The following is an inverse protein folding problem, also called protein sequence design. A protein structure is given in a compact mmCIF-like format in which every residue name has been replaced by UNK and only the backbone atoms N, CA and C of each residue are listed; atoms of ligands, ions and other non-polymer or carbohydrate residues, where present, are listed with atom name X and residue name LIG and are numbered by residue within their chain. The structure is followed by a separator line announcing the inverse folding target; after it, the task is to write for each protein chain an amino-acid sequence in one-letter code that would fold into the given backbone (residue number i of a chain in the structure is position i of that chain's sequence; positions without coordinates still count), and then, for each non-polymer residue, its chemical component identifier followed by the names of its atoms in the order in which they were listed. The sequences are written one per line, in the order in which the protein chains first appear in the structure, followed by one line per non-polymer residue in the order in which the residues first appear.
data_IF_123766493383
#
_entry.id   IF_123766493383
#
_cell.length_a   1.000
_cell.length_b   1.000
_cell.length_c   1.000
_cell.angle_alpha   90.00
_cell.angle_beta   90.00
_cell.angle_gamma   90.00
#
_symmetry.space_group_name_H-M   'P 1'
#
loop_
_entity.id
_entity.type
_entity.pdbx_description
1 polymer ?
#
# COMPACT_ATOMS: atom_id res chain seq x y z
N UNK A 1 8.26 -14.27 9.48
CA UNK A 1 8.65 -14.67 10.24
C UNK A 1 10.40 -14.58 10.22
N UNK A 2 11.21 -14.56 9.12
CA UNK A 2 12.81 -14.07 8.79
C UNK A 2 13.21 -12.77 8.93
N UNK A 3 11.92 -11.72 8.44
CA UNK A 3 13.17 -10.42 8.40
C UNK A 3 11.90 -9.74 9.30
N UNK A 4 13.29 -9.42 10.13
CA UNK A 4 13.29 -8.32 11.24
C UNK A 4 13.10 -7.15 11.00
N UNK A 5 13.82 -6.69 10.12
CA UNK A 5 14.17 -5.62 9.72
C UNK A 5 14.03 -5.22 8.39
N UNK A 6 13.76 -3.89 7.90
CA UNK A 6 13.88 -3.59 6.56
C UNK A 6 14.47 -2.20 6.22
N UNK A 7 15.08 -1.94 6.05
CA UNK A 7 15.75 -0.72 5.87
C UNK A 7 16.13 0.39 4.53
N UNK A 8 15.41 1.40 3.95
CA UNK A 8 16.03 1.63 2.53
C UNK A 8 17.63 3.13 3.08
N UNK A 9 18.29 2.69 2.02
CA UNK A 9 19.62 3.64 2.36
C UNK A 9 19.35 4.71 1.90
N UNK A 10 19.81 5.86 3.27
CA UNK A 10 20.17 7.73 2.90
C UNK A 10 18.46 8.21 2.91
N UNK A 11 18.26 8.66 3.58
CA UNK A 11 16.89 9.64 3.81
C UNK A 11 16.99 10.67 2.66
N UNK A 12 17.70 11.66 2.52
CA UNK A 12 17.54 12.65 2.01
C UNK A 12 18.63 12.63 1.09
N UNK A 13 18.57 13.17 -0.76
CA UNK A 13 19.02 13.60 -1.84
C UNK A 13 19.86 12.59 -2.58
N UNK A 14 18.91 11.35 -2.37
CA UNK A 14 19.89 10.37 -3.35
C UNK A 14 18.88 9.19 -3.89
N UNK A 15 19.06 8.27 -4.85
CA UNK A 15 18.27 7.61 -5.47
C UNK A 15 17.44 6.99 -4.51
N UNK A 16 16.02 6.74 -4.89
CA UNK A 16 14.76 6.33 -3.78
C UNK A 16 14.85 7.21 -3.04
N UNK A 17 15.29 7.66 -2.34
CA UNK A 17 15.21 8.70 -1.50
C UNK A 17 13.95 9.27 -0.83
N UNK A 18 13.50 9.29 0.48
CA UNK A 18 12.06 9.76 1.02
C UNK A 18 11.69 11.06 1.00
N UNK A 19 13.05 12.30 0.48
CA UNK A 19 12.50 13.22 0.92
C UNK A 19 13.85 14.06 -0.42
N UNK A 20 13.33 15.10 -0.86
CA UNK A 20 14.80 15.86 -2.02
C UNK A 20 14.54 17.36 -1.67
N UNK A 21 15.81 17.40 -1.16
CA UNK A 21 15.30 19.26 -0.87
C UNK A 21 16.41 19.88 -1.73
N UNK A 22 16.21 21.06 -2.36
CA UNK A 22 16.91 22.10 -2.84
C UNK A 22 17.13 23.57 -2.47
N UNK A 23 17.96 24.35 -2.09
CA UNK A 23 18.19 25.08 -0.96
C UNK A 23 16.86 25.21 0.08
N UNK A 24 15.86 26.05 -0.28
CA UNK A 24 14.42 26.05 0.82
C UNK A 24 13.34 25.39 0.44
N UNK A 25 13.41 24.54 -0.66
CA UNK A 25 12.47 23.81 -1.17
C UNK A 25 12.63 22.18 -0.49
N UNK A 26 11.67 21.54 -0.64
CA UNK A 26 11.32 20.10 -0.06
C UNK A 26 10.19 19.63 -0.78
N UNK A 27 10.64 18.43 -1.21
CA UNK A 27 9.73 17.59 -1.78
C UNK A 27 10.06 16.08 -1.15
N UNK A 28 8.22 15.67 -0.89
CA UNK A 28 8.19 14.14 -0.54
C UNK A 28 7.79 13.11 -1.53
N UNK A 29 9.06 12.40 -1.49
CA UNK A 29 8.70 11.32 -3.08
C UNK A 29 7.56 10.37 -2.57
N UNK A 30 7.37 9.44 -3.66
CA UNK A 30 6.30 8.42 -3.63
C UNK A 30 7.08 7.34 -2.67
N UNK A 31 8.12 7.24 -2.51
CA UNK A 31 9.15 5.97 -1.41
C UNK A 31 8.50 7.02 0.01
N UNK A 32 8.27 8.20 0.17
CA UNK A 32 8.58 8.46 1.80
C UNK A 32 6.38 8.04 1.83
N UNK A 33 5.88 8.14 1.24
CA UNK A 33 4.32 7.72 1.16
C UNK A 33 4.07 5.90 1.35
N UNK A 34 4.78 5.21 0.83
CA UNK A 34 4.85 4.40 1.01
C UNK A 34 4.95 3.83 2.30
N UNK A 35 6.63 4.30 3.29
CA UNK A 35 6.63 4.52 4.15
C UNK A 35 5.74 4.97 5.69
N UNK A 36 4.95 5.99 5.06
CA UNK A 36 3.91 6.67 5.61
C UNK A 36 3.10 5.53 5.73
N UNK A 37 2.41 4.88 4.76
CA UNK A 37 1.20 4.00 4.52
C UNK A 37 1.05 3.01 5.40
N UNK A 38 2.70 2.28 5.54
CA UNK A 38 2.74 0.80 6.45
C UNK A 38 3.56 1.77 7.90
N UNK A 39 3.45 2.43 8.24
CA UNK A 39 3.97 3.28 9.51
C UNK A 39 2.85 2.28 10.68
N UNK A 40 1.66 2.56 10.61
CA UNK A 40 1.04 1.86 11.45
C UNK A 40 0.68 -0.21 12.15
N UNK A 41 1.31 -0.49 10.67
CA UNK A 41 1.67 -2.01 11.06
C UNK A 41 3.21 -2.01 12.10
N UNK A 42 3.65 -1.19 12.18
CA UNK A 42 5.20 -1.00 13.56
C UNK A 42 4.12 -1.73 14.73
N UNK A 43 4.74 -2.84 15.44
CA UNK A 43 4.73 -2.98 17.15
C UNK A 43 3.63 -3.16 16.87
N UNK A 44 2.51 -3.60 15.71
CA UNK A 44 1.09 -4.52 15.92
C UNK A 44 1.74 -6.17 15.83
N UNK A 45 0.34 -6.84 16.31
CA UNK A 45 0.68 -7.97 16.31
C UNK A 45 0.13 -8.24 14.84
N UNK A 46 1.40 -8.99 14.15
CA UNK A 46 0.80 -9.84 12.65
C UNK A 46 -0.22 -10.62 12.79
N UNK A 47 -1.27 -10.13 11.45
CA UNK A 47 -2.58 -11.40 11.21
C UNK A 47 -2.01 -12.16 10.16
N UNK A 48 -2.74 -13.49 10.26
CA UNK A 48 -2.37 -14.06 9.43
C UNK A 48 -3.32 -13.69 8.28
N UNK A 49 -2.75 -13.44 7.18
CA UNK A 49 -3.86 -13.54 6.07
C UNK A 49 -3.19 -13.90 4.89
N UNK A 50 -4.04 -14.15 3.67
CA UNK A 50 -3.74 -14.94 2.83
C UNK A 50 -4.54 -14.52 1.46
N UNK A 51 -3.92 -14.21 0.33
CA UNK A 51 -4.69 -13.75 -0.80
C UNK A 51 -4.72 -14.51 -2.52
N UNK A 52 -5.66 -14.83 -2.69
CA UNK A 52 -5.97 -15.36 -4.03
C UNK A 52 -5.84 -14.24 -4.98
N UNK A 53 -4.64 -14.27 -6.18
CA UNK A 53 -4.30 -13.43 -7.20
C UNK A 53 -3.77 -13.77 -8.57
N UNK A 54 -4.15 -13.03 -9.81
CA UNK A 54 -3.61 -13.52 -10.61
C UNK A 54 -1.75 -13.23 -10.57
N UNK A 55 -1.20 -14.03 -12.01
CA UNK A 55 -0.06 -13.77 -11.86
C UNK A 55 0.38 -12.76 -12.52
N UNK A 56 1.60 -11.81 -12.28
CA UNK A 56 2.15 -11.03 -13.99
C UNK A 56 3.55 -11.86 -14.17
N UNK A 57 3.42 -11.70 -15.44
CA UNK A 57 4.46 -12.93 -16.07
C UNK A 57 5.33 -11.72 -17.01
N UNK A 58 6.88 -12.43 -16.84
CA UNK A 58 7.49 -11.43 -17.21
C UNK A 58 8.52 -12.69 -18.31
N UNK A 59 8.37 -12.26 -19.73
CA UNK A 59 8.50 -12.90 -20.72
C UNK A 59 9.85 -12.84 -20.74
N UNK A 60 10.28 -12.33 -20.40
CA UNK A 60 12.00 -12.16 -20.39
C UNK A 60 12.91 -12.54 -19.16
N UNK A 61 12.35 -12.57 -18.08
CA UNK A 61 12.97 -13.23 -16.69
C UNK A 61 12.47 -14.63 -16.74
N UNK A 62 11.85 -15.09 -17.89
CA UNK A 62 10.71 -16.71 -17.44
C UNK A 62 10.14 -16.50 -15.56
N UNK A 63 9.92 -15.17 -15.01
CA UNK A 63 9.85 -15.03 -13.79
C UNK A 63 8.37 -14.44 -13.39
N UNK A 64 7.48 -14.98 -12.56
CA UNK A 64 6.36 -14.80 -12.58
C UNK A 64 6.17 -14.26 -10.84
N UNK A 65 5.42 -13.13 -10.75
CA UNK A 65 4.85 -12.40 -9.39
C UNK A 65 3.51 -12.53 -9.40
N UNK A 66 3.18 -12.66 -7.69
CA UNK A 66 1.60 -12.10 -7.89
C UNK A 66 1.14 -10.81 -8.09
N UNK A 67 0.05 -10.68 -8.65
CA UNK A 67 -0.54 -9.52 -8.57
C UNK A 67 -0.18 -8.63 -7.88
N UNK A 68 -1.06 -9.08 -6.65
CA UNK A 68 -1.46 -8.54 -5.35
C UNK A 68 -0.70 -8.77 -4.48
N UNK A 69 0.03 -8.14 -3.61
CA UNK A 69 1.05 -8.21 -2.33
C UNK A 69 -0.07 -7.85 -0.69
N UNK A 70 -0.25 -8.62 0.44
CA UNK A 70 -0.94 -8.38 1.18
C UNK A 70 -0.31 -8.30 2.59
N UNK A 71 -0.34 -7.67 3.48
CA UNK A 71 0.12 -7.36 5.05
C UNK A 71 -1.30 -7.19 5.70
N UNK A 72 -1.22 -7.71 6.90
CA UNK A 72 -2.25 -7.35 7.61
C UNK A 72 -1.74 -7.16 9.33
N UNK A 73 -2.38 -5.98 10.22
CA UNK A 73 -2.17 -6.57 11.19
C UNK A 73 -2.89 -5.53 12.41
N UNK A 74 -3.16 -6.03 13.60
CA UNK A 74 -3.76 -5.49 14.47
C UNK A 74 -3.46 -4.71 15.87
N UNK A 75 -3.66 -3.37 16.41
CA UNK A 75 -3.42 -3.00 17.17
C UNK A 75 -3.80 -3.48 18.61
N UNK A 76 -3.63 -2.73 19.41
CA UNK A 76 -3.84 -2.79 21.02
C UNK A 76 -5.36 -2.65 21.47
N UNK A 77 -6.02 -1.38 20.43
CA UNK A 77 -7.73 -0.94 20.37
C UNK A 77 -8.11 -1.71 19.59
N UNK A 78 -7.77 -3.04 18.93
CA UNK A 78 -8.61 -4.00 18.37
C UNK A 78 -9.03 -3.44 16.78
N UNK A 79 -8.11 -2.48 16.30
CA UNK A 79 -8.20 -1.76 14.71
C UNK A 79 -7.05 -2.76 13.84
N UNK A 80 -7.75 -2.98 12.58
CA UNK A 80 -7.09 -3.94 11.47
C UNK A 80 -6.97 -3.26 10.49
N UNK A 81 -5.47 -3.14 10.57
CA UNK A 81 -4.60 -2.55 9.02
C UNK A 81 -4.47 -3.43 8.44
N UNK A 82 -4.90 -3.26 7.10
CA UNK A 82 -4.83 -4.39 6.07
C UNK A 82 -4.25 -3.01 4.76
N UNK A 83 -3.05 -3.73 4.34
CA UNK A 83 -2.33 -2.96 3.02
C UNK A 83 -2.48 -3.66 2.07
N UNK A 84 -3.08 -3.41 1.12
CA UNK A 84 -2.75 -4.52 -0.48
C UNK A 84 -2.07 -3.75 -1.78
N UNK A 85 -1.12 -4.35 -1.94
CA UNK A 85 -0.22 -3.24 -2.86
C UNK A 85 -0.58 -4.25 -4.49
N UNK A 86 -0.84 -3.62 -5.20
CA UNK A 86 -1.40 -3.87 -6.79
C UNK A 86 0.05 -3.48 -7.74
N UNK A 87 0.73 -4.60 -8.37
CA UNK A 87 1.55 -3.92 -8.59
C UNK A 87 1.51 -3.91 -10.18
N UNK A 88 0.38 -4.31 -10.55
CA UNK A 88 0.03 -4.34 -12.24
C UNK A 88 0.46 -2.47 -12.79
N UNK A 89 1.12 -2.23 -13.98
CA UNK A 89 0.96 -0.94 -14.46
C UNK A 89 0.16 -0.71 -15.16
N UNK A 90 -1.22 -1.51 -15.44
CA UNK A 90 -2.06 -1.27 -16.21
C UNK A 90 -3.43 -1.66 -16.03
N UNK A 91 -3.67 -2.68 -15.03
CA UNK A 91 -4.53 -3.55 -14.53
C UNK A 91 -5.21 -3.31 -13.05
N UNK A 92 -6.19 -3.11 -12.90
CA UNK A 92 -6.65 -3.23 -12.26
C UNK A 92 -7.33 -4.47 -11.47
N UNK A 93 -7.71 -4.66 -10.31
CA UNK A 93 -8.04 -5.73 -9.25
C UNK A 93 -9.30 -5.54 -8.35
N UNK A 94 -10.23 -6.44 -8.75
CA UNK A 94 -10.99 -6.68 -7.66
C UNK A 94 -11.03 -7.81 -6.55
N UNK A 95 -11.19 -7.25 -5.60
CA UNK A 95 -10.82 -8.13 -4.25
C UNK A 95 -12.34 -8.61 -3.31
N UNK A 96 -12.33 -9.32 -2.79
CA UNK A 96 -12.94 -9.64 -1.74
C UNK A 96 -12.59 -9.91 -0.74
N UNK A 97 -12.24 -9.39 0.55
CA UNK A 97 -11.35 -9.61 1.89
C UNK A 97 -12.98 -10.22 3.16
N UNK A 98 -12.83 -11.25 3.26
CA UNK A 98 -13.46 -11.64 4.71
C UNK A 98 -12.20 -11.73 5.78
N UNK A 99 -13.32 -11.50 6.72
CA UNK A 99 -12.23 -11.40 7.98
C UNK A 99 -12.83 -11.79 8.78
N UNK A 100 -11.90 -13.42 9.89
CA UNK A 100 -12.77 -14.41 10.70
C UNK A 100 -13.49 -13.96 11.53
N UNK A 101 -13.93 -14.61 12.34
CA UNK A 101 -14.35 -14.41 14.05
C UNK A 101 -14.89 -12.84 14.00
N UNK A 102 -15.37 -11.81 13.26
CA UNK A 102 -15.21 -10.48 13.20
C UNK A 102 -16.19 -9.67 12.67
N UNK A 103 -17.17 -8.69 13.03
CA UNK A 103 -18.24 -7.98 12.20
C UNK A 103 -17.56 -6.70 12.09
N UNK A 104 -17.52 -6.13 10.99
CA UNK A 104 -17.10 -4.84 10.55
C UNK A 104 -18.18 -3.68 11.20
N UNK A 105 -17.74 -3.02 12.48
CA UNK A 105 -18.09 -1.51 12.20
C UNK A 105 -18.13 -0.66 11.50
N UNK A 106 -16.66 -0.28 11.19
CA UNK A 106 -16.44 0.91 9.83
C UNK A 106 -15.34 0.60 9.41
N UNK A 107 -15.25 1.21 7.82
CA UNK A 107 -14.03 1.28 7.35
C UNK A 107 -13.40 2.44 6.63
N UNK A 108 -12.68 2.85 6.83
CA UNK A 108 -11.84 4.05 6.15
C UNK A 108 -10.55 3.17 5.78
N UNK A 109 -10.37 3.88 4.24
CA UNK A 109 -9.50 3.99 3.31
C UNK A 109 -8.78 5.03 2.54
N UNK A 110 -7.39 4.86 2.03
CA UNK A 110 -5.96 5.26 1.43
C UNK A 110 -5.59 4.55 0.59
N UNK A 111 -5.19 5.57 -0.27
CA UNK A 111 -4.83 5.53 -1.58
C UNK A 111 -3.38 6.11 -1.79
N UNK A 112 -2.21 4.92 -2.56
CA UNK A 112 -1.31 5.53 -3.03
C UNK A 112 -1.37 5.43 -4.29
N UNK A 113 -1.40 5.98 -6.15
CA UNK A 113 -1.55 5.46 -6.96
C UNK A 113 -1.15 6.62 -7.96
N UNK A 114 -0.30 6.15 -9.34
CA UNK A 114 0.12 7.34 -9.85
C UNK A 114 0.43 6.34 -11.51
N UNK A 115 0.82 6.96 -12.24
CA UNK A 115 1.30 6.09 -13.27
C UNK A 115 2.60 5.57 -12.84
N UNK A 116 3.40 4.58 -13.70
CA UNK A 116 4.73 3.79 -13.55
C UNK A 116 5.73 5.11 -13.65
N UNK A 117 5.77 6.06 -14.49
CA UNK A 117 6.98 7.11 -13.86
C UNK A 117 6.22 8.00 -13.81
N UNK A 118 5.39 8.57 -13.04
CA UNK A 118 5.02 9.27 -12.16
C UNK A 118 6.00 9.68 -11.24
N UNK A 119 6.18 11.00 -10.86
CA UNK A 119 6.96 11.13 -9.60
C UNK A 119 6.81 12.41 -8.70
N UNK A 120 7.01 12.76 -7.69
CA UNK A 120 7.60 14.37 -7.08
C UNK A 120 8.68 14.83 -7.22
N UNK A 121 8.60 15.82 -7.82
CA UNK A 121 9.71 16.57 -8.18
C UNK A 121 9.68 18.63 -7.60
N UNK A 122 10.69 19.23 -7.93
CA UNK A 122 10.65 20.47 -7.65
C UNK A 122 9.35 21.38 -8.59
N UNK A 123 8.59 20.47 -9.72
CA UNK A 123 8.02 21.31 -10.12
C UNK A 123 6.45 21.08 -9.86
N UNK A 124 6.51 19.31 -10.00
CA UNK A 124 5.63 19.26 -9.11
C UNK A 124 5.21 17.68 -8.18
N UNK A 125 5.30 18.90 -6.94
CA UNK A 125 5.40 18.33 -5.64
C UNK A 125 4.25 17.44 -5.17
N UNK A 126 3.17 17.24 -5.79
CA UNK A 126 2.12 16.18 -5.32
C UNK A 126 1.53 15.30 -6.30
N UNK A 127 2.02 15.04 -7.56
CA UNK A 127 2.07 14.15 -8.34
C UNK A 127 1.86 12.49 -7.99
N UNK A 128 1.94 12.11 -6.93
CA UNK A 128 1.87 11.27 -6.27
C UNK A 128 1.82 11.33 -5.04
N UNK A 129 0.56 10.90 -4.24
CA UNK A 129 0.11 11.45 -3.11
C UNK A 129 -0.62 10.83 -2.38
N UNK A 130 -1.21 10.69 -0.71
CA UNK A 130 -1.85 9.45 -0.89
C UNK A 130 -3.24 10.49 -0.19
N UNK A 131 -3.86 9.74 -1.04
CA UNK A 131 -5.81 10.47 -1.24
C UNK A 131 -6.50 9.26 -0.63
N UNK A 132 -8.22 9.56 -0.05
CA UNK A 132 -8.98 8.68 0.42
C UNK A 132 -9.53 8.12 -1.15
N UNK A 133 -9.54 6.89 -0.72
CA UNK A 133 -10.28 5.43 -1.14
C UNK A 133 -11.39 5.13 -1.04
N UNK A 134 -12.29 5.29 -2.66
CA UNK A 134 -13.97 5.30 -2.37
C UNK A 134 -14.21 4.19 -3.08
N UNK A 135 -13.51 3.58 -3.86
CA UNK A 135 -13.70 2.26 -4.70
C UNK A 135 -13.77 0.85 -3.58
N UNK A 136 -14.44 0.79 -2.82
CA UNK A 136 -14.75 -0.31 -2.16
C UNK A 136 -16.51 0.01 -1.35
N UNK A 137 -16.72 -1.75 -1.13
CA UNK A 137 -18.14 -1.54 -0.20
C UNK A 137 -17.76 -2.38 1.28
N UNK A 138 -18.44 -1.85 2.06
CA UNK A 138 -18.32 -2.54 3.34
C UNK A 138 -18.90 -4.10 3.13
N UNK A 139 -18.59 -4.89 4.10
CA UNK A 139 -20.04 -5.72 4.45
C UNK A 139 -20.28 -6.68 5.82
N UNK A 140 -20.45 -7.16 6.03
CA UNK A 140 -20.92 -7.58 7.48
C UNK A 140 -19.67 -8.20 8.17
N UNK A 141 -18.50 -8.78 7.49
CA UNK A 141 -17.44 -9.38 7.92
C UNK A 141 -16.22 -9.36 7.09
N UNK A 142 -16.40 -7.71 6.15
CA UNK A 142 -15.07 -7.68 5.49
C UNK A 142 -15.50 -6.84 4.46
N UNK A 143 -15.04 -6.60 3.42
CA UNK A 143 -15.30 -5.81 2.14
C UNK A 143 -15.18 -6.42 0.94
N UNK A 144 -15.58 -5.61 0.05
CA UNK A 144 -15.25 -5.46 -1.37
C UNK A 144 -14.25 -4.31 -2.24
N UNK A 145 -13.10 -4.35 -2.97
CA UNK A 145 -12.89 -3.19 -3.74
C UNK A 145 -12.39 -3.07 -4.92
N UNK A 146 -12.21 -2.24 -5.56
CA UNK A 146 -11.46 -2.22 -7.26
C UNK A 146 -10.11 -1.55 -6.73
N UNK A 147 -8.99 -2.54 -6.27
CA UNK A 147 -7.94 -1.76 -6.40
C UNK A 147 -7.05 -1.23 -7.35
N UNK A 148 -6.77 0.12 -7.90
CA UNK A 148 -5.96 0.78 -9.60
C UNK A 148 -5.14 0.04 -9.20
N UNK A 149 -4.76 -0.03 -10.48
CA UNK A 149 -3.25 -0.39 -11.17
C UNK A 149 -2.11 0.69 -10.23
N UNK A 150 -0.67 0.03 -10.25
CA UNK A 150 0.26 1.13 -9.75
C UNK A 150 -0.32 1.56 -8.38
N UNK A 151 -0.41 0.69 -7.10
CA UNK A 151 -1.42 0.97 -6.27
C UNK A 151 -0.83 0.37 -4.72
N UNK A 152 -0.95 1.45 -4.17
CA UNK A 152 -1.08 0.66 -2.40
C UNK A 152 -2.65 1.35 -1.87
N UNK A 153 -3.02 0.05 -1.56
CA UNK A 153 -4.30 0.63 -0.86
C UNK A 153 -4.01 0.50 0.59
N UNK A 154 -4.55 0.89 1.73
CA UNK A 154 -4.72 0.88 2.98
C UNK A 154 -6.29 0.67 3.70
N UNK A 155 -6.63 -0.39 4.13
CA UNK A 155 -7.81 0.03 5.16
C UNK A 155 -7.61 -0.16 6.62
N UNK A 156 -8.44 0.62 6.92
CA UNK A 156 -8.30 0.56 8.62
C UNK A 156 -9.95 0.04 9.01
N UNK A 157 -9.56 -0.46 9.66
CA UNK A 157 -11.18 -1.26 10.03
C UNK A 157 -11.80 -1.75 11.24
N UNK A 158 -12.47 -1.42 11.64
CA UNK A 158 -13.06 -1.15 12.84
C UNK A 158 -14.32 -2.14 13.79
#
# INVERSE_FOLDING_TARGET
DRIMMANIAQTVNVLQSMILTDAQKMVLTPTYYVFKMFKEHQNNMLLGSFITTDKIDSKEAKRFCPQLIESASIDENDIIYSTVVNIADKKSAKIKCQIADRKVKNIKAYVLNGDIHDKNDFENTNAVEIKDFNDFRQLKDGFTATLPACSVVKFVIE
#
